data_IF_521318147416
#
_entry.id   IF_521318147416
#
_cell.length_a   1.000
_cell.length_b   1.000
_cell.length_c   1.000
_cell.angle_alpha   90.00
_cell.angle_beta   90.00
_cell.angle_gamma   90.00
#
_symmetry.space_group_name_H-M   'P 1'
#
loop_
_entity.id
_entity.type
_entity.pdbx_description
1 polymer ?
#
# COMPACT_ATOMS: atom_id res chain seq x y z
N UNK A 1 12.45 3.82 9.07
CA UNK A 1 11.59 3.24 8.22
C UNK A 1 10.34 3.37 8.34
N UNK A 2 9.69 3.82 9.43
CA UNK A 2 7.99 4.06 9.64
C UNK A 2 8.58 5.48 9.30
N UNK A 3 8.39 6.09 9.86
CA UNK A 3 8.71 7.90 9.38
C UNK A 3 8.67 7.81 8.01
N UNK A 4 9.55 7.40 7.46
CA UNK A 4 9.69 7.05 5.81
C UNK A 4 8.38 7.15 5.19
N UNK A 5 8.14 5.77 5.51
CA UNK A 5 6.42 5.51 5.40
C UNK A 5 5.48 6.85 5.26
N UNK A 6 5.66 7.22 6.39
CA UNK A 6 4.40 8.63 6.42
C UNK A 6 4.77 9.69 5.77
N UNK A 7 5.83 9.73 5.94
CA UNK A 7 6.48 10.94 4.99
C UNK A 7 6.23 10.87 3.52
N UNK A 8 6.12 9.35 2.80
CA UNK A 8 5.93 9.15 1.95
C UNK A 8 4.10 9.39 1.57
N UNK A 9 3.46 9.03 2.65
CA UNK A 9 2.34 9.52 2.33
C UNK A 9 1.58 10.90 2.45
N UNK A 10 2.66 11.45 3.11
CA UNK A 10 2.27 12.99 3.18
C UNK A 10 2.68 13.44 2.29
N UNK A 11 3.73 13.40 1.56
CA UNK A 11 4.30 14.08 0.20
C UNK A 11 4.03 13.97 -0.77
N UNK A 12 3.53 12.95 -0.91
CA UNK A 12 2.84 11.96 -2.49
C UNK A 12 1.49 11.70 -3.01
N UNK A 13 0.72 11.32 -1.58
CA UNK A 13 -0.53 10.99 -1.74
C UNK A 13 -1.60 11.80 -2.67
N UNK A 14 -2.26 11.44 -3.09
CA UNK A 14 -2.88 12.53 -4.18
C UNK A 14 -2.17 13.67 -4.76
N UNK A 15 -1.06 13.59 -4.85
CA UNK A 15 0.15 14.47 -5.75
C UNK A 15 0.33 13.97 -6.89
N UNK A 16 0.56 13.19 -7.08
CA UNK A 16 1.65 12.03 -8.35
C UNK A 16 0.18 12.06 -9.36
N UNK A 17 -0.89 12.24 -9.57
CA UNK A 17 -1.90 11.89 -10.69
C UNK A 17 -2.50 13.09 -10.87
N UNK A 18 -1.60 14.26 -10.83
CA UNK A 18 -1.48 15.35 -11.05
C UNK A 18 -0.76 16.07 -12.73
N UNK A 19 -1.47 17.22 -13.22
CA UNK A 19 -0.73 17.45 -14.08
C UNK A 19 0.49 18.11 -14.38
N UNK A 20 0.79 18.68 -13.09
CA UNK A 20 2.39 19.54 -12.65
C UNK A 20 2.74 18.21 -12.46
N UNK A 21 2.66 16.68 -12.31
CA UNK A 21 3.69 16.30 -11.69
C UNK A 21 4.32 15.52 -13.24
N UNK A 22 6.24 15.51 -13.03
CA UNK A 22 6.71 15.56 -14.29
C UNK A 22 7.73 14.00 -14.25
N UNK A 23 8.21 14.10 -15.45
CA UNK A 23 9.10 12.97 -15.52
C UNK A 23 10.24 12.37 -14.26
N UNK A 24 10.92 13.85 -14.32
CA UNK A 24 11.97 14.06 -13.27
C UNK A 24 11.43 13.99 -11.40
N UNK A 25 9.96 14.25 -12.03
CA UNK A 25 9.54 13.85 -10.12
C UNK A 25 9.26 12.37 -9.98
N UNK A 26 9.00 11.41 -11.13
CA UNK A 26 8.81 10.42 -11.26
C UNK A 26 9.93 9.57 -11.13
N UNK A 27 11.14 10.12 -11.84
CA UNK A 27 12.35 9.09 -11.66
C UNK A 27 12.93 9.25 -10.25
N UNK A 28 12.91 10.82 -9.24
CA UNK A 28 13.48 11.05 -7.95
C UNK A 28 12.45 10.11 -6.79
N UNK A 29 11.18 9.94 -7.50
CA UNK A 29 9.93 9.42 -6.69
C UNK A 29 10.83 8.01 -6.68
N UNK A 30 10.97 7.17 -7.92
CA UNK A 30 11.25 5.85 -8.21
C UNK A 30 12.83 5.31 -6.92
N UNK A 31 14.04 6.60 -7.61
CA UNK A 31 14.71 6.40 -6.35
C UNK A 31 14.49 6.00 -4.75
N UNK A 32 13.73 7.19 -4.80
CA UNK A 32 13.57 6.68 -2.89
C UNK A 32 12.69 5.69 -2.62
N UNK A 33 11.87 5.23 -3.64
CA UNK A 33 11.18 4.14 -3.12
C UNK A 33 11.94 2.64 -3.43
N UNK A 34 12.59 2.90 -4.52
CA UNK A 34 13.94 1.18 -4.56
C UNK A 34 14.59 1.48 -2.97
N UNK A 35 15.58 2.52 -3.07
CA UNK A 35 16.20 2.47 -1.68
C UNK A 35 15.51 2.36 -0.65
N UNK A 36 14.18 2.64 0.04
CA UNK A 36 12.84 2.50 0.39
C UNK A 36 12.86 1.26 0.79
N UNK A 37 12.34 0.15 -0.03
CA UNK A 37 12.23 -1.36 -0.29
C UNK A 37 13.08 -1.89 -0.21
N UNK A 38 14.19 -1.45 -0.66
CA UNK A 38 15.35 -2.19 -0.09
C UNK A 38 15.69 -2.24 1.33
N UNK A 39 15.65 -1.23 1.93
CA UNK A 39 15.89 -1.28 3.19
C UNK A 39 14.56 -1.89 4.04
N UNK A 40 13.48 -1.82 4.11
CA UNK A 40 12.59 -2.67 4.58
C UNK A 40 12.87 -3.98 3.84
N UNK A 41 13.28 -4.92 2.68
CA UNK A 41 13.42 -6.06 2.85
C UNK A 41 14.78 -6.42 3.21
N UNK A 42 15.99 -6.01 3.25
CA UNK A 42 16.95 -6.30 4.28
C UNK A 42 16.41 -6.61 5.81
N UNK A 43 15.76 -5.70 6.39
CA UNK A 43 15.25 -6.07 7.18
C UNK A 43 14.22 -7.25 7.66
N UNK A 44 13.38 -7.57 6.20
CA UNK A 44 12.64 -8.92 6.67
C UNK A 44 13.68 -9.96 6.97
N UNK A 45 14.07 -9.58 5.38
CA UNK A 45 15.19 -11.29 5.82
C UNK A 45 16.02 -11.36 6.92
N UNK A 46 16.88 -10.46 7.43
CA UNK A 46 17.27 -10.19 8.22
C UNK A 46 16.29 -11.32 9.56
N UNK A 47 15.11 -10.76 9.70
CA UNK A 47 14.30 -11.19 10.92
C UNK A 47 14.00 -12.31 10.93
N UNK A 48 14.02 -12.74 9.42
CA UNK A 48 13.34 -14.13 8.90
C UNK A 48 14.56 -14.99 8.85
N UNK A 49 15.77 -14.55 8.49
CA UNK A 49 16.71 -15.35 8.80
C UNK A 49 17.16 -15.85 10.25
N UNK A 50 17.26 -14.79 11.23
CA UNK A 50 17.47 -14.95 12.44
C UNK A 50 16.23 -15.88 13.18
N UNK A 51 15.28 -15.96 13.34
CA UNK A 51 14.19 -16.71 13.90
C UNK A 51 14.04 -18.16 12.88
N UNK A 52 14.74 -18.59 11.51
CA UNK A 52 14.69 -19.58 10.93
C UNK A 52 16.30 -20.41 11.09
N UNK A 53 17.01 -20.02 11.64
CA UNK A 53 18.27 -20.49 12.34
C UNK A 53 17.52 -20.80 13.94
N UNK A 54 16.99 -20.38 14.76
CA UNK A 54 16.93 -20.77 15.97
C UNK A 54 15.46 -20.14 16.46
N UNK A 55 14.37 -21.49 16.58
CA UNK A 55 12.78 -21.04 16.31
C UNK A 55 12.61 -20.62 18.21
N UNK A 56 13.11 -21.50 18.74
CA UNK A 56 12.82 -22.02 20.48
C UNK A 56 13.32 -20.43 21.53
N UNK A 57 13.56 -18.84 20.36
CA UNK A 57 14.08 -17.82 21.01
C UNK A 57 12.94 -17.08 21.32
N UNK A 58 11.85 -16.92 22.10
CA UNK A 58 10.95 -16.31 21.71
C UNK A 58 10.86 -14.42 21.53
N UNK A 59 12.42 -13.91 21.57
CA UNK A 59 12.32 -12.94 21.41
C UNK A 59 12.70 -12.82 19.71
N UNK A 60 13.22 -13.64 19.22
CA UNK A 60 13.34 -13.92 17.73
C UNK A 60 11.87 -14.02 16.64
N UNK A 61 11.05 -14.60 17.78
CA UNK A 61 9.86 -14.59 17.07
C UNK A 61 9.07 -13.23 16.84
N UNK A 62 9.01 -12.76 18.84
CA UNK A 62 8.77 -11.44 18.52
C UNK A 62 9.44 -10.40 17.69
N UNK A 63 10.73 -10.55 16.97
CA UNK A 63 11.29 -9.39 16.07
C UNK A 63 10.84 -9.64 15.14
N UNK A 64 10.16 -11.12 14.72
CA UNK A 64 10.17 -11.33 13.41
C UNK A 64 8.37 -11.09 12.83
N UNK A 65 7.53 -10.90 14.10
CA UNK A 65 6.27 -10.36 13.90
C UNK A 65 6.06 -9.32 13.68
N UNK A 66 6.66 -8.82 14.69
CA UNK A 66 6.88 -6.29 14.72
C UNK A 66 7.26 -6.37 13.22
N UNK A 67 8.20 -7.11 12.69
CA UNK A 67 8.57 -6.75 11.33
C UNK A 67 7.91 -7.33 10.14
N UNK A 68 6.98 -8.27 10.26
CA UNK A 68 5.82 -8.80 9.70
C UNK A 68 4.87 -7.59 9.19
N UNK A 69 4.04 -7.06 10.85
CA UNK A 69 3.32 -6.11 10.81
C UNK A 69 3.70 -5.09 10.37
N UNK A 70 5.02 -4.46 10.63
CA UNK A 70 5.75 -3.33 9.66
C UNK A 70 5.19 -3.47 8.37
N UNK A 71 5.74 -4.21 7.94
CA UNK A 71 5.86 -4.66 6.13
C UNK A 71 4.57 -4.47 5.53
N UNK A 72 3.12 -5.39 6.32
CA UNK A 72 2.33 -5.15 6.43
C UNK A 72 1.49 -3.79 6.19
N UNK A 73 1.48 -3.12 7.09
CA UNK A 73 1.40 -1.90 7.50
C UNK A 73 1.56 -0.88 6.30
N UNK A 74 3.10 -0.80 6.16
CA UNK A 74 4.00 -0.26 5.17
C UNK A 74 3.11 -0.83 3.78
N UNK A 75 2.98 -1.47 3.04
CA UNK A 75 2.22 -2.34 1.95
C UNK A 75 1.16 -1.67 1.72
N UNK A 76 0.06 -1.94 2.90
CA UNK A 76 -1.16 -0.91 2.84
C UNK A 76 -0.86 0.48 2.71
N UNK A 77 -0.50 1.24 3.60
CA UNK A 77 -0.28 2.57 3.49
C UNK A 77 0.53 3.20 2.02
N UNK A 78 1.02 2.59 1.24
CA UNK A 78 2.17 3.21 -0.09
C UNK A 78 1.72 1.96 -0.96
N UNK A 79 0.16 1.29 -1.15
CA UNK A 79 -0.68 0.90 -2.35
C UNK A 79 -1.37 1.98 -3.00
N UNK A 80 -1.04 3.19 -2.83
CA UNK A 80 -1.86 4.40 -3.69
C UNK A 80 -0.80 4.66 -4.49
N UNK A 81 0.30 4.02 -4.35
CA UNK A 81 1.61 4.63 -5.65
C UNK A 81 1.23 3.59 -6.78
N UNK A 82 0.81 2.57 -6.44
CA UNK A 82 0.57 1.97 -8.01
C UNK A 82 -0.50 2.44 -8.58
N UNK A 83 -1.78 2.96 -7.70
CA UNK A 83 -2.94 3.77 -8.33
C UNK A 83 -2.75 4.43 -9.10
N UNK A 84 -1.98 5.97 -8.32
CA UNK A 84 -1.43 7.26 -8.83
C UNK A 84 -0.81 7.09 -9.93
N UNK A 85 0.38 6.48 -9.90
CA UNK A 85 1.16 6.06 -11.22
C UNK A 85 0.28 5.49 -12.34
N UNK A 86 -0.46 4.89 -12.12
CA UNK A 86 -0.91 4.09 -12.96
C UNK A 86 -1.99 4.61 -13.63
N UNK A 87 -3.21 5.49 -12.90
CA UNK A 87 -3.48 6.40 -13.54
C UNK A 87 -2.48 8.18 -13.75
N UNK A 88 -1.93 7.89 -13.98
CA UNK A 88 -0.67 9.20 -14.36
C UNK A 88 -0.33 8.83 -15.34
N UNK A 89 0.18 7.62 -15.64
CA UNK A 89 0.63 6.99 -17.28
C UNK A 89 -0.21 6.73 -17.92
N UNK A 90 -1.72 6.17 -17.92
CA UNK A 90 -2.48 5.78 -18.57
C UNK A 90 -3.28 7.64 -19.45
N UNK A 91 -3.12 8.60 -18.47
CA UNK A 91 -3.48 9.89 -19.12
C UNK A 91 -1.89 10.36 -19.73
N UNK A 92 -0.95 10.16 -19.73
CA UNK A 92 0.17 10.75 -20.07
C UNK A 92 1.25 9.68 -20.56
N UNK A 93 0.85 8.81 -21.66
CA UNK A 93 1.46 7.96 -22.12
C UNK A 93 2.96 8.37 -22.63
N UNK A 94 3.33 9.17 -23.35
CA UNK A 94 4.49 9.74 -23.60
C UNK A 94 5.57 9.87 -22.54
N UNK A 95 5.42 10.03 -21.24
CA UNK A 95 6.20 9.31 -20.07
C UNK A 95 6.96 8.35 -19.89
N UNK A 96 5.99 7.19 -20.52
CA UNK A 96 6.87 5.97 -19.85
C UNK A 96 8.01 5.67 -21.10
N UNK A 97 8.50 6.54 -22.18
CA UNK A 97 9.25 6.34 -23.63
C UNK A 97 10.02 7.79 -22.80
N UNK A 98 10.18 8.81 -22.12
CA UNK A 98 11.45 9.65 -21.42
C UNK A 98 12.57 8.92 -21.30
N UNK A 99 13.55 10.02 -21.66
CA UNK A 99 14.91 8.92 -21.31
C UNK A 99 15.68 8.87 -20.14
N UNK A 100 14.80 9.60 -19.24
CA UNK A 100 15.29 9.60 -17.92
C UNK A 100 14.54 8.47 -16.89
N UNK A 101 13.55 8.25 -17.46
CA UNK A 101 12.81 7.03 -17.05
C UNK A 101 13.11 5.17 -17.93
N UNK A 102 14.55 5.24 -18.66
CA UNK A 102 14.77 4.16 -19.37
C UNK A 102 14.59 2.77 -18.90
N UNK A 103 15.25 3.29 -17.21
CA UNK A 103 15.16 2.16 -16.46
C UNK A 103 14.26 1.82 -15.54
N UNK A 104 13.01 2.27 -15.72
CA UNK A 104 12.09 2.02 -15.09
C UNK A 104 10.56 1.50 -16.17
N UNK A 105 10.87 1.46 -17.65
CA UNK A 105 10.18 1.67 -18.22
C UNK A 105 9.30 0.05 -18.75
N UNK A 106 10.02 -1.01 -18.27
CA UNK A 106 9.14 -2.15 -18.38
C UNK A 106 8.32 -2.15 -16.92
N UNK A 107 8.92 -1.51 -15.87
CA UNK A 107 7.98 -1.33 -14.78
C UNK A 107 6.74 -0.29 -14.77
N UNK A 108 6.87 0.61 -15.53
CA UNK A 108 5.51 1.93 -16.22
C UNK A 108 4.77 0.79 -17.07
N UNK A 109 5.25 0.06 -18.01
CA UNK A 109 4.35 -0.61 -18.87
C UNK A 109 3.72 -1.59 -18.15
N UNK A 110 4.27 -2.50 -17.09
CA UNK A 110 3.42 -3.57 -16.38
C UNK A 110 2.14 -2.62 -15.33
N UNK A 111 2.66 -1.80 -14.44
CA UNK A 111 1.96 -0.86 -13.92
C UNK A 111 0.40 -0.72 -15.10
N UNK A 112 0.51 0.58 -16.05
CA UNK A 112 -0.22 0.76 -17.08
C UNK A 112 -1.10 -0.08 -17.40
N UNK A 113 -0.72 -1.76 -18.03
CA UNK A 113 -1.78 -2.80 -18.04
C UNK A 113 -2.28 -3.28 -17.12
N UNK A 114 -1.71 -3.43 -15.50
CA UNK A 114 -3.24 -3.39 -14.43
C UNK A 114 -3.56 -2.42 -14.83
N UNK A 115 -3.77 -1.33 -14.99
CA UNK A 115 -4.87 -0.13 -14.71
C UNK A 115 -6.34 -0.41 -14.59
N UNK A 116 -6.77 -1.43 -15.78
CA UNK A 116 -8.25 -1.80 -15.85
C UNK A 116 -8.58 -2.43 -14.72
N UNK A 117 -7.75 -3.60 -14.43
CA UNK A 117 -7.68 -4.43 -12.94
C UNK A 117 -7.91 -3.73 -11.82
N UNK A 118 -6.78 -2.80 -11.59
CA UNK A 118 -6.55 -2.06 -10.20
C UNK A 118 -7.85 -1.12 -10.01
N UNK A 119 -8.25 -0.52 -11.14
CA UNK A 119 -9.62 0.18 -10.60
C UNK A 119 -11.02 -0.81 -10.26
N UNK A 120 -11.20 -1.95 -10.77
CA UNK A 120 -12.38 -2.77 -10.29
C UNK A 120 -11.84 -3.38 -9.24
N UNK A 121 -10.88 -3.36 -9.22
CA UNK A 121 -9.94 -4.28 -7.30
C UNK A 121 -10.34 -3.13 -6.14
N UNK A 122 -9.95 -2.17 -6.72
CA UNK A 122 -10.56 -0.81 -5.57
C UNK A 122 -11.97 -1.15 -5.43
N UNK A 123 -12.99 -0.46 -6.49
CA UNK A 123 -14.29 -0.49 -6.42
C UNK A 123 -14.69 -1.50 -5.96
N UNK A 124 -14.30 -2.87 -5.90
CA UNK A 124 -14.70 -4.02 -5.25
C UNK A 124 -14.37 -3.94 -3.14
N UNK A 125 -13.36 -3.58 -3.14
CA UNK A 125 -12.67 -3.26 -2.01
C UNK A 125 -13.16 -2.25 -1.07
N UNK A 126 -13.62 -1.50 -1.79
CA UNK A 126 -14.80 -0.36 -0.97
C UNK A 126 -16.07 -0.97 -0.65
N UNK A 127 -16.34 -1.48 -1.99
CA UNK A 127 -17.85 -2.08 -1.75
C UNK A 127 -17.52 -3.44 -0.25
N UNK A 128 -16.47 -4.08 -0.29
CA UNK A 128 -16.59 -4.98 0.70
C UNK A 128 -16.19 -3.88 1.99
N UNK A 129 -15.38 -3.05 2.08
CA UNK A 129 -15.16 -2.06 3.31
C UNK A 129 -16.27 -1.63 3.97
N UNK A 130 -17.05 -1.26 2.48
CA UNK A 130 -18.73 -0.59 2.76
C UNK A 130 -19.58 -1.86 3.88
N UNK A 131 -19.30 -2.42 3.01
CA UNK A 131 -20.36 -3.52 3.76
C UNK A 131 -20.07 -4.56 5.29
N UNK A 132 -18.43 -4.44 5.53
CA UNK A 132 -18.07 -4.68 6.66
C UNK A 132 -18.45 -3.29 7.39
N UNK A 133 -18.26 -2.26 7.16
CA UNK A 133 -18.91 -1.09 7.74
C UNK A 133 -20.25 -1.10 8.18
N UNK A 134 -20.99 -1.41 7.17
CA UNK A 134 -22.52 -0.76 7.44
C UNK A 134 -23.13 -2.45 8.30
N UNK A 135 -22.41 -3.66 8.46
CA UNK A 135 -22.66 -5.06 9.21
C UNK A 135 -22.37 -4.21 10.64
N UNK A 136 -21.03 -3.78 10.94
CA UNK A 136 -20.74 -2.98 12.05
C UNK A 136 -21.53 -1.46 12.42
N UNK A 137 -22.06 -0.96 11.84
CA UNK A 137 -23.24 0.11 12.22
C UNK A 137 -24.54 -1.28 12.79
N UNK A 138 -25.02 -1.93 11.70
CA UNK A 138 -26.32 -2.88 12.45
C UNK A 138 -25.50 -3.98 14.04
N UNK A 139 -24.47 -3.34 14.52
CA UNK A 139 -24.19 -3.92 15.36
C UNK A 139 -24.08 -3.35 16.90
N UNK A 140 -23.68 -2.13 16.49
CA UNK A 140 -24.02 -1.08 17.42
C UNK A 140 -25.22 -0.84 18.23
N UNK A 141 -26.51 -0.79 16.46
CA UNK A 141 -27.81 -0.03 17.24
C UNK A 141 -28.36 -1.18 17.56
N UNK A 142 -27.65 -2.34 18.20
CA UNK A 142 -28.28 -3.57 18.47
C UNK A 142 -27.84 -3.91 20.29
N UNK A 143 -26.57 -3.17 20.37
CA UNK A 143 -26.00 -3.20 21.75
C UNK A 143 -26.60 -1.97 22.82
N UNK A 144 -27.42 -1.05 22.23
CA UNK A 144 -27.98 0.07 22.68
C UNK A 144 -28.69 0.06 23.36
N UNK A 145 -30.02 -0.64 23.09
CA UNK A 145 -31.61 -1.11 23.22
C UNK A 145 -31.83 -1.87 24.11
N UNK A 146 -31.52 -1.94 25.24
CA UNK A 146 -31.96 -2.44 26.35
C UNK A 146 -33.70 -2.53 26.71
N UNK A 147 -34.29 -3.13 25.39
CA UNK A 147 -35.70 -3.60 25.30
C UNK A 147 -36.21 -5.24 25.60
N UNK A 148 -35.64 -5.05 26.61
CA UNK A 148 -36.95 -6.71 26.27
C UNK A 148 -38.27 -6.39 26.43
N UNK A 149 -38.96 -7.08 25.29
CA UNK A 149 -40.27 -7.10 25.09
C UNK A 149 -40.78 -8.31 25.24
N UNK A 150 -41.59 -9.30 26.17
CA UNK A 150 -42.27 -10.49 26.59
C UNK A 150 -43.38 -9.97 25.97
N UNK A 151 -44.06 -10.56 25.30
CA UNK A 151 -45.65 -10.62 24.60
C UNK A 151 -45.87 -11.51 23.29
N UNK A 152 -46.82 -12.56 23.04
CA UNK A 152 -47.54 -13.24 23.97
C UNK A 152 -47.25 -15.05 23.00
#
# INVERSE_FOLDING_TARGET
LQKQADDFVTTYKEKINTATFSADDLYELFKKQEKFYADVEDLKVYSQSVYDANMTIPELEALKNKVDDFVTNTSKNLAFFKLEIGKLVDKKKDLIDTPILKDYKHYLHRIRRSVPHLLSEVEEQLILDVLVTKSSTLFFSASNSGIVIFAS
#
